data_IF_377388106888
#
_entry.id   IF_377388106888
#
_cell.length_a   1.000
_cell.length_b   1.000
_cell.length_c   1.000
_cell.angle_alpha   90.00
_cell.angle_beta   90.00
_cell.angle_gamma   90.00
#
_symmetry.space_group_name_H-M   'P 1'
#
loop_
_entity.id
_entity.type
_entity.pdbx_description
1 polymer ?
#
# COMPACT_ATOMS: atom_id res chain seq x y z
N UNK A 1 -6.36 11.29 -17.81
CA UNK A 1 -5.34 11.33 -16.14
C UNK A 1 -5.88 9.62 -16.34
N UNK A 2 -4.89 8.71 -16.26
CA UNK A 2 -4.39 7.22 -15.93
C UNK A 2 -5.17 6.88 -14.70
N UNK A 3 -4.90 7.57 -13.63
CA UNK A 3 -5.53 7.20 -12.38
C UNK A 3 -4.99 8.06 -11.19
N UNK A 4 -5.05 7.77 -9.81
CA UNK A 4 -3.97 8.01 -8.78
C UNK A 4 -3.94 7.37 -7.75
N UNK A 5 -2.96 7.27 -7.48
CA UNK A 5 -2.64 5.85 -6.29
C UNK A 5 -1.24 6.33 -5.43
N UNK A 6 -1.42 4.86 -4.84
CA UNK A 6 0.40 5.33 -4.11
C UNK A 6 1.27 4.10 -4.67
N UNK A 7 2.42 4.13 -3.78
CA UNK A 7 3.42 2.72 -3.38
C UNK A 7 3.05 1.72 -2.69
N UNK A 8 3.36 0.39 -3.07
CA UNK A 8 2.63 -0.77 -2.19
C UNK A 8 4.78 -1.25 -2.44
N UNK A 9 5.51 -0.24 -1.22
CA UNK A 9 6.98 -0.54 -0.85
C UNK A 9 6.71 -1.71 0.29
N UNK A 10 8.02 -2.50 0.24
CA UNK A 10 8.13 -3.55 1.30
C UNK A 10 7.79 -2.70 2.69
N UNK A 11 8.42 -1.67 2.98
CA UNK A 11 8.53 -0.90 4.25
C UNK A 11 6.70 -0.69 4.78
N UNK A 12 5.93 -0.12 3.46
CA UNK A 12 4.51 -0.24 3.21
C UNK A 12 3.67 -1.31 4.19
N UNK A 13 4.50 -2.70 3.21
CA UNK A 13 3.68 -4.25 3.54
C UNK A 13 4.06 -4.21 4.71
N UNK A 14 5.18 -3.73 5.52
CA UNK A 14 5.70 -4.09 6.96
C UNK A 14 4.68 -3.45 8.10
N UNK A 15 4.35 -1.94 7.22
CA UNK A 15 3.65 -1.63 8.26
C UNK A 15 2.05 -1.97 8.47
N UNK A 16 1.60 -1.85 7.13
CA UNK A 16 0.08 -2.71 6.74
C UNK A 16 -0.33 -3.69 7.74
N UNK A 17 1.09 -4.87 8.00
CA UNK A 17 1.04 -6.29 8.72
C UNK A 17 1.29 -6.00 9.99
N UNK A 18 1.87 -5.03 10.56
CA UNK A 18 1.88 -4.77 11.93
C UNK A 18 0.83 -4.21 12.46
N UNK A 19 -0.61 -4.15 11.96
CA UNK A 19 -1.73 -3.98 12.57
C UNK A 19 -2.23 -5.66 12.40
N UNK A 20 -3.65 -4.92 13.25
CA UNK A 20 -4.35 -6.45 13.51
C UNK A 20 -5.21 -6.14 12.11
N UNK A 21 -6.13 -7.20 12.09
CA UNK A 21 -6.94 -7.66 10.77
C UNK A 21 -7.90 -6.50 10.60
N UNK A 22 -8.60 -6.22 11.80
CA UNK A 22 -9.99 -4.95 11.73
C UNK A 22 -9.53 -3.68 10.97
N UNK A 23 -8.53 -3.57 11.67
CA UNK A 23 -7.35 -2.24 11.27
C UNK A 23 -7.06 -2.03 10.11
N UNK A 24 -6.49 -3.31 10.10
CA UNK A 24 -5.53 -3.03 8.20
C UNK A 24 -6.86 -3.33 7.47
N UNK A 25 -8.28 -3.83 7.24
CA UNK A 25 -8.88 -4.26 6.45
C UNK A 25 -10.15 -2.72 6.74
N UNK A 26 -10.34 -2.15 8.06
CA UNK A 26 -10.41 -0.29 7.93
C UNK A 26 -9.25 0.64 6.88
N UNK A 27 -8.63 0.32 7.04
CA UNK A 27 -7.23 1.19 6.57
C UNK A 27 -6.99 1.08 4.97
N UNK A 28 -7.65 -0.11 4.50
CA UNK A 28 -7.40 -1.17 2.99
C UNK A 28 -8.82 -0.65 2.34
N UNK A 29 -10.35 -0.68 3.30
CA UNK A 29 -11.16 0.16 2.66
C UNK A 29 -11.24 2.00 2.42
N UNK A 30 -10.54 2.41 3.55
CA UNK A 30 -10.39 4.02 3.48
C UNK A 30 -9.92 4.66 2.33
N UNK A 31 -8.33 3.77 1.81
CA UNK A 31 -8.17 4.10 0.75
C UNK A 31 -8.22 3.63 -0.73
N UNK A 32 -8.76 2.03 -0.79
CA UNK A 32 -9.33 1.46 -2.01
C UNK A 32 -10.95 1.60 -2.41
N UNK A 33 -12.14 2.05 -1.21
CA UNK A 33 -12.99 1.74 -1.18
C UNK A 33 -13.46 2.70 -2.36
N UNK A 34 -13.83 1.94 -3.82
CA UNK A 34 -14.63 3.32 -4.29
C UNK A 34 -15.33 4.69 -3.98
N UNK A 35 -16.30 4.22 -2.45
CA UNK A 35 -16.92 5.34 -1.49
C UNK A 35 -16.06 6.20 -1.21
N UNK A 36 -14.46 6.08 -0.65
CA UNK A 36 -13.73 6.33 -0.20
C UNK A 36 -12.86 7.54 -0.97
N UNK A 37 -11.88 7.20 -0.80
CA UNK A 37 -10.48 7.27 -1.24
C UNK A 37 -10.73 7.41 -3.01
N UNK A 38 -11.18 5.97 -3.68
CA UNK A 38 -10.87 4.84 -4.50
C UNK A 38 -9.62 5.40 -5.07
N UNK A 39 -8.43 5.08 -4.47
CA UNK A 39 -7.16 4.95 -5.07
C UNK A 39 -7.24 3.53 -5.85
N UNK A 40 -6.76 3.87 -7.51
CA UNK A 40 -6.99 3.03 -8.43
C UNK A 40 -5.57 2.52 -8.96
N UNK A 41 -4.57 2.91 -8.72
CA UNK A 41 -3.40 2.59 -9.19
C UNK A 41 -1.97 2.40 -7.98
N UNK A 42 -1.68 1.12 -7.60
CA UNK A 42 -0.39 0.74 -7.29
C UNK A 42 0.84 0.66 -7.93
N UNK A 43 1.55 1.43 -7.30
CA UNK A 43 3.07 0.94 -7.73
C UNK A 43 3.78 -0.05 -7.17
N UNK A 44 4.23 -0.94 -7.60
CA UNK A 44 5.07 -1.77 -6.76
C UNK A 44 6.67 -1.89 -7.20
N UNK A 45 7.72 -1.76 -6.60
CA UNK A 45 8.83 -1.71 -6.91
C UNK A 45 9.20 -3.33 -7.53
N UNK A 46 10.03 -3.83 -8.43
CA UNK A 46 10.64 -4.88 -8.82
C UNK A 46 12.44 -4.69 -8.29
N UNK A 47 12.47 -5.87 -6.94
CA UNK A 47 14.00 -5.77 -6.88
C UNK A 47 13.74 -4.72 -5.26
N UNK A 48 14.99 -4.40 -4.89
CA UNK A 48 14.36 -3.48 -3.78
C UNK A 48 14.70 -2.50 -4.12
N UNK A 49 13.87 -1.77 -2.86
CA UNK A 49 13.87 -0.28 -3.35
C UNK A 49 14.86 0.02 -1.75
N UNK A 50 14.73 1.69 -2.31
CA UNK A 50 15.33 2.61 -0.89
C UNK A 50 14.23 2.50 0.42
N UNK A 51 13.39 1.95 0.59
CA UNK A 51 11.76 1.52 1.16
C UNK A 51 11.98 -0.15 1.56
N UNK A 52 13.09 -1.18 1.27
CA UNK A 52 13.26 -2.47 1.34
C UNK A 52 14.20 -2.21 2.78
N UNK A 53 14.26 -3.53 3.72
CA UNK A 53 14.87 -3.83 4.81
C UNK A 53 16.15 -4.51 4.77
N UNK A 54 16.71 -4.56 3.38
CA UNK A 54 17.72 -5.03 2.89
C UNK A 54 17.99 -4.92 1.69
N UNK A 55 19.04 -4.60 0.98
CA UNK A 55 19.23 -5.12 -0.95
C UNK A 55 18.66 -6.10 -1.20
N UNK A 56 18.21 -7.11 -2.29
CA UNK A 56 18.37 -7.91 -2.79
C UNK A 56 17.89 -7.73 -4.26
#
# INVERSE_FOLDING_TARGET
>A
MLGFGAALTQSAAVALLALDRPQRDRLLADLFSPERMGLNVVRVPIGASDFATRAY
#
